data_IF_968146249811
#
_entry.id   IF_968146249811
#
_cell.length_a   1.000
_cell.length_b   1.000
_cell.length_c   1.000
_cell.angle_alpha   90.00
_cell.angle_beta   90.00
_cell.angle_gamma   90.00
#
_symmetry.space_group_name_H-M   'P 1'
#
loop_
_entity.id
_entity.type
_entity.pdbx_description
1 polymer ?
#
# COMPACT_ATOMS: atom_id res chain seq x y z
N UNK A 1 -15.59 -7.82 -4.75
CA UNK A 1 -14.35 -7.58 -4.46
C UNK A 1 -13.78 -6.05 -4.65
N UNK A 2 -13.57 -5.37 -3.46
CA UNK A 2 -13.09 -4.28 -4.13
C UNK A 2 -11.96 -4.11 -4.14
N UNK A 3 -11.73 -2.73 -5.45
CA UNK A 3 -10.25 -2.59 -6.02
C UNK A 3 -9.87 -1.21 -5.69
N UNK A 4 -8.94 -0.95 -4.65
CA UNK A 4 -8.26 0.76 -3.86
C UNK A 4 -7.18 0.74 -4.40
N UNK A 5 -6.71 1.73 -4.80
CA UNK A 5 -5.38 2.48 -4.98
C UNK A 5 -5.01 3.56 -4.12
N UNK A 6 -3.94 3.06 -4.35
CA UNK A 6 -3.09 4.11 -3.01
C UNK A 6 -1.93 4.42 -3.55
N UNK A 7 -1.39 5.54 -3.54
CA UNK A 7 0.30 5.89 -3.28
C UNK A 7 0.75 5.63 -1.91
N UNK A 8 2.12 4.90 -2.13
CA UNK A 8 2.85 4.55 -0.64
C UNK A 8 4.01 5.26 -0.97
N UNK A 9 4.37 6.19 0.27
CA UNK A 9 6.03 6.87 0.68
C UNK A 9 6.78 6.31 1.69
N UNK A 10 7.66 5.58 1.10
CA UNK A 10 8.49 5.16 2.19
C UNK A 10 9.36 6.10 2.82
N UNK A 11 9.71 6.86 3.71
CA UNK A 11 10.49 7.72 4.56
C UNK A 11 12.11 6.98 4.74
N UNK A 12 13.12 7.55 4.99
CA UNK A 12 14.65 7.13 4.90
C UNK A 12 14.42 6.05 6.26
N UNK A 13 13.93 6.13 7.03
CA UNK A 13 14.22 5.00 8.06
C UNK A 13 13.52 4.04 7.69
N UNK A 14 12.20 4.18 6.75
CA UNK A 14 11.52 2.83 6.44
C UNK A 14 11.32 2.43 5.38
N UNK A 15 12.35 2.72 4.33
CA UNK A 15 12.58 2.02 3.25
C UNK A 15 13.36 0.56 3.37
N UNK A 16 14.15 0.59 4.27
CA UNK A 16 14.91 -1.05 4.59
C UNK A 16 13.94 -1.93 5.28
N UNK A 17 12.49 -1.17 5.58
CA UNK A 17 11.78 -2.77 6.28
C UNK A 17 10.52 -3.07 5.35
N UNK A 18 10.72 -4.61 5.24
CA UNK A 18 9.56 -5.04 4.44
C UNK A 18 8.31 -5.09 5.10
N UNK A 19 8.20 -3.62 4.68
CA UNK A 19 6.29 -3.58 5.27
C UNK A 19 5.36 -4.16 4.41
N UNK A 20 5.41 -3.71 3.33
CA UNK A 20 4.22 -4.47 2.41
C UNK A 20 4.54 -5.67 2.36
N UNK A 21 5.19 -6.68 2.62
CA UNK A 21 5.70 -7.98 2.85
C UNK A 21 5.15 -8.68 4.69
N UNK A 22 5.07 -7.63 5.46
CA UNK A 22 4.12 -8.14 6.76
C UNK A 22 2.82 -7.80 6.54
N UNK A 23 2.42 -7.10 6.34
CA UNK A 23 1.33 -6.52 5.85
C UNK A 23 0.48 -7.51 5.05
N UNK A 24 1.16 -8.00 3.73
CA UNK A 24 0.45 -9.10 3.00
C UNK A 24 0.25 -10.84 3.91
N UNK A 25 1.25 -10.55 4.78
CA UNK A 25 1.48 -11.87 6.07
C UNK A 25 0.21 -11.63 6.70
N UNK A 26 -0.12 -10.57 7.29
CA UNK A 26 -1.21 -10.47 8.18
C UNK A 26 -2.72 -10.16 7.87
N UNK A 27 -2.71 -9.92 6.66
CA UNK A 27 -3.84 -9.86 5.51
C UNK A 27 -4.00 -10.60 4.33
N UNK A 28 -4.01 -12.04 4.65
CA UNK A 28 -3.79 -13.25 3.81
C UNK A 28 -4.99 -12.90 2.57
N UNK A 29 -5.91 -12.25 3.09
CA UNK A 29 -7.21 -12.47 2.02
C UNK A 29 -7.31 -11.03 1.08
N UNK A 30 -6.12 -10.55 1.42
CA UNK A 30 -6.09 -8.70 0.47
C UNK A 30 -4.75 -9.47 -0.65
N UNK A 31 -5.10 -8.76 -1.81
CA UNK A 31 -3.97 -8.86 -2.44
C UNK A 31 -3.90 -7.57 -3.17
N UNK A 32 -2.32 -7.53 -3.37
CA UNK A 32 -1.41 -6.13 -3.68
C UNK A 32 -1.04 -6.58 -5.08
N UNK A 33 -1.67 -5.61 -5.87
CA UNK A 33 -0.66 -5.28 -7.07
C UNK A 33 0.04 -4.39 -7.10
N UNK A 34 1.32 -4.21 -7.28
CA UNK A 34 2.22 -3.38 -8.11
C UNK A 34 2.04 -2.61 -9.19
N UNK A 35 1.43 -0.95 -9.08
CA UNK A 35 1.26 -0.96 -10.71
C UNK A 35 2.71 0.24 -10.80
N UNK A 36 3.22 0.70 -9.96
CA UNK A 36 4.76 1.85 -10.41
C UNK A 36 5.10 1.86 -8.81
N UNK A 37 6.25 1.40 -9.23
CA UNK A 37 7.54 1.61 -7.82
C UNK A 37 8.62 2.46 -8.22
N UNK A 38 9.03 3.20 -7.62
CA UNK A 38 10.59 3.58 -7.79
C UNK A 38 11.22 3.53 -6.33
N UNK A 39 12.37 2.62 -6.02
CA UNK A 39 13.12 2.36 -5.19
C UNK A 39 14.29 2.79 -4.98
N UNK A 40 15.04 3.86 -4.11
CA UNK A 40 16.37 4.06 -4.22
C UNK A 40 16.94 3.83 -2.76
N UNK A 41 17.96 4.38 -2.77
CA UNK A 41 18.86 4.07 -1.48
C UNK A 41 18.49 4.64 0.03
N UNK A 42 17.89 5.17 -0.07
CA UNK A 42 17.28 6.68 0.66
C UNK A 42 15.53 7.06 0.78
N UNK A 43 15.17 6.81 -0.12
CA UNK A 43 13.20 7.17 -0.45
C UNK A 43 12.93 6.38 -1.22
N UNK A 44 11.90 6.15 -1.20
CA UNK A 44 10.70 5.01 -2.23
C UNK A 44 9.59 5.31 -2.30
N UNK A 45 8.70 4.99 -3.53
CA UNK A 45 7.10 5.16 -3.41
C UNK A 45 6.46 4.36 -4.28
N UNK A 46 5.58 3.90 -4.00
CA UNK A 46 4.95 2.89 -4.69
C UNK A 46 3.65 3.31 -5.23
N UNK A 47 2.60 2.79 -6.32
CA UNK A 47 1.62 2.50 -6.75
C UNK A 47 0.83 1.59 -6.89
N UNK A 48 0.16 1.44 -5.32
CA UNK A 48 -0.46 -0.34 -5.40
C UNK A 48 -1.78 -0.15 -5.74
N UNK A 49 -2.30 -1.22 -5.99
CA UNK A 49 -3.65 -1.64 -6.32
C UNK A 49 -4.06 -2.76 -4.82
N UNK A 50 -4.69 -2.64 -3.99
CA UNK A 50 -5.15 -3.60 -3.06
C UNK A 50 -6.87 -4.44 -3.40
N UNK A 51 -7.13 -5.41 -3.47
CA UNK A 51 -8.13 -6.21 -3.80
C UNK A 51 -8.31 -7.21 -3.08
N UNK A 52 -9.74 -7.07 -2.74
CA UNK A 52 -10.30 -7.36 -1.29
C UNK A 52 -12.02 -7.36 -0.76
N UNK A 53 -11.70 -7.69 0.28
CA UNK A 53 -12.58 -6.98 1.15
C UNK A 53 -12.62 -5.96 1.48
N UNK A 54 -13.44 -4.69 1.31
CA UNK A 54 -13.08 -3.31 2.11
C UNK A 54 -12.30 -3.19 3.16
N UNK A 55 -13.39 -3.88 3.99
CA UNK A 55 -12.64 -3.42 5.71
C UNK A 55 -11.38 -4.07 6.11
N UNK A 56 -10.98 -5.40 5.20
CA UNK A 56 -9.88 -5.82 5.34
C UNK A 56 -8.81 -5.06 4.72
N UNK A 57 -9.07 -4.06 3.32
CA UNK A 57 -8.52 -3.17 2.89
C UNK A 57 -8.09 -2.17 3.93
N UNK A 58 -9.14 -1.74 4.14
CA UNK A 58 -9.21 -0.50 5.76
C UNK A 58 -7.96 -1.02 6.48
N UNK A 59 -8.40 -1.97 7.04
CA UNK A 59 -7.05 -2.24 8.20
C UNK A 59 -5.69 -2.81 7.38
N UNK A 60 -5.50 -3.36 6.64
CA UNK A 60 -4.18 -3.37 6.17
C UNK A 60 -3.48 -1.80 5.84
N UNK A 61 -4.71 -0.93 5.30
CA UNK A 61 -3.85 0.78 5.41
C UNK A 61 -3.66 0.87 6.43
N UNK A 62 -4.50 0.78 7.30
CA UNK A 62 -4.07 1.55 9.08
C UNK A 62 -2.81 1.12 9.02
N UNK A 63 -2.68 -0.63 9.11
CA UNK A 63 -1.32 -1.50 9.52
C UNK A 63 -0.30 -0.60 8.65
N UNK A 64 -0.21 -0.41 7.43
CA UNK A 64 0.94 0.21 6.98
C UNK A 64 0.88 1.95 7.65
N UNK A 65 -0.23 2.55 7.84
CA UNK A 65 -0.07 3.66 8.22
C UNK A 65 0.53 3.74 9.85
N UNK A 66 0.55 3.05 10.79
CA UNK A 66 1.08 2.42 11.76
C UNK A 66 2.26 2.19 11.90
N UNK A 67 2.91 1.49 10.68
CA UNK A 67 4.37 1.37 10.68
C UNK A 67 4.84 2.45 9.90
N UNK A 68 4.74 3.68 9.82
CA UNK A 68 5.63 5.00 9.34
C UNK A 68 5.44 5.33 8.42
N UNK A 69 4.65 4.21 7.35
CA UNK A 69 4.55 4.15 5.84
C UNK A 69 3.27 5.66 5.38
N UNK A 70 3.78 6.22 4.73
CA UNK A 70 2.77 7.32 4.15
C UNK A 70 1.72 7.22 3.13
N UNK A 71 0.60 6.83 3.36
CA UNK A 71 -0.22 6.67 2.37
C UNK A 71 -1.72 7.63 1.94
N UNK A 72 -1.15 7.58 0.66
CA UNK A 72 -2.17 8.88 0.02
C UNK A 72 -3.53 8.09 -1.09
N UNK A 73 -4.69 8.36 -0.93
CA UNK A 73 -5.52 7.25 -1.82
C UNK A 73 -5.19 8.01 -3.28
N UNK A 74 -5.12 7.15 -3.83
CA UNK A 74 -5.23 8.17 -5.66
C UNK A 74 -6.98 7.88 -5.89
N UNK A 75 -7.21 9.00 -6.17
CA UNK A 75 -8.99 9.20 -6.74
C UNK A 75 -8.92 8.52 -8.21
N UNK A 76 -9.54 7.63 -8.29
CA UNK A 76 -10.14 6.86 -9.64
C UNK A 76 -10.59 8.35 -10.10
N UNK A 77 -10.45 8.61 -11.14
CA UNK A 77 -11.34 9.30 -12.48
C UNK A 77 -11.78 8.25 -12.66
N UNK A 78 -13.37 8.12 -12.05
CA UNK A 78 -14.07 7.42 -13.10
C UNK A 78 -15.06 7.72 -13.84
N UNK A 79 -13.90 6.83 -14.53
CA UNK A 79 -14.64 7.14 -16.05
C UNK A 79 -15.74 5.54 -16.20
N UNK A 80 -17.07 5.42 -15.94
CA UNK A 80 -17.59 4.48 -16.38
C UNK A 80 -17.79 4.02 -17.93
#
# INVERSE_FOLDING_TARGET
MAHLRFHLRFPEDKIKEPVLCQINRAFPKVDTNIRRADVREKTGWMDVEFSGDPAEIERAIAGIRQKGVIVDPIELNVVE
#
